data_IF_273520503715
#
_entry.id   IF_273520503715
#
_cell.length_a   1.000
_cell.length_b   1.000
_cell.length_c   1.000
_cell.angle_alpha   90.00
_cell.angle_beta   90.00
_cell.angle_gamma   90.00
#
_symmetry.space_group_name_H-M   'P 1'
#
loop_
_entity.id
_entity.type
_entity.pdbx_description
1 polymer ?
#
# COMPACT_ATOMS: atom_id res chain seq x y z
N UNK A 1 -14.85 10.85 -18.74
CA UNK A 1 -15.10 9.83 -17.71
C UNK A 1 -15.63 9.15 -17.71
N UNK A 2 -15.99 7.66 -17.36
CA UNK A 2 -17.47 7.37 -16.77
C UNK A 2 -17.29 8.01 -15.46
N UNK A 3 -18.83 8.06 -15.00
CA UNK A 3 -19.55 8.12 -13.59
C UNK A 3 -18.96 8.33 -12.84
N UNK A 4 -18.51 7.16 -12.50
CA UNK A 4 -17.96 5.99 -11.11
C UNK A 4 -16.62 6.07 -11.11
N UNK A 5 -15.38 6.44 -12.13
CA UNK A 5 -14.20 6.99 -12.32
C UNK A 5 -13.78 8.69 -11.80
N UNK A 6 -15.43 9.46 -12.03
CA UNK A 6 -15.18 11.09 -12.21
C UNK A 6 -15.05 11.15 -10.13
N UNK A 7 -16.03 9.86 -9.59
CA UNK A 7 -16.62 10.15 -8.08
C UNK A 7 -15.26 9.69 -7.61
N UNK A 8 -14.83 8.52 -8.18
CA UNK A 8 -13.34 8.27 -7.26
C UNK A 8 -12.37 9.02 -7.73
N UNK A 9 -12.28 9.76 -8.64
CA UNK A 9 -10.70 10.97 -8.35
C UNK A 9 -11.23 12.11 -7.74
N UNK A 10 -12.49 12.45 -7.98
CA UNK A 10 -12.38 13.66 -6.75
C UNK A 10 -12.73 13.18 -5.43
N UNK A 11 -12.68 12.04 -4.78
CA UNK A 11 -12.36 11.54 -3.73
C UNK A 11 -10.71 11.40 -3.00
N UNK A 12 -10.06 11.01 -4.67
CA UNK A 12 -8.49 10.90 -4.36
C UNK A 12 -7.97 12.36 -4.37
N UNK A 13 -8.58 13.45 -4.90
CA UNK A 13 -8.43 14.59 -5.23
C UNK A 13 -8.45 15.24 -3.36
N UNK A 14 -9.43 15.49 -3.17
CA UNK A 14 -9.85 15.89 -2.10
C UNK A 14 -8.95 15.57 -0.69
N UNK A 15 -8.02 14.16 -0.93
CA UNK A 15 -7.23 13.49 0.05
C UNK A 15 -5.79 14.55 -0.54
N UNK A 16 -5.65 14.08 -1.70
CA UNK A 16 -4.46 14.44 -2.32
C UNK A 16 -4.03 16.04 -1.79
N UNK A 17 -5.07 16.69 -1.83
CA UNK A 17 -5.11 18.71 -1.07
C UNK A 17 -5.06 18.50 0.61
N UNK A 18 -5.52 17.39 1.11
CA UNK A 18 -5.43 16.85 2.17
C UNK A 18 -3.93 16.68 2.84
N UNK A 19 -3.35 15.76 2.11
CA UNK A 19 -1.81 15.49 2.04
C UNK A 19 -1.20 16.96 2.03
N UNK A 20 -1.56 17.73 0.74
CA UNK A 20 -0.84 18.91 0.99
C UNK A 20 -0.88 19.81 1.97
N UNK A 21 -1.80 19.75 2.40
CA UNK A 21 -2.02 20.83 3.51
C UNK A 21 -1.48 20.36 4.80
N UNK A 22 -1.24 18.90 4.80
CA UNK A 22 -0.71 18.27 6.16
C UNK A 22 0.66 18.41 5.92
N UNK A 23 1.08 18.11 4.73
CA UNK A 23 2.83 18.38 4.61
C UNK A 23 3.66 20.06 4.86
N UNK A 24 3.07 20.80 3.67
CA UNK A 24 2.89 21.94 4.27
C UNK A 24 2.65 22.20 5.60
N UNK A 25 1.72 22.19 6.33
CA UNK A 25 1.58 22.56 8.07
C UNK A 25 2.45 21.78 8.94
N UNK A 26 3.26 20.22 8.71
CA UNK A 26 3.85 19.68 9.25
C UNK A 26 5.35 19.43 8.48
N UNK A 27 5.56 20.67 7.62
CA UNK A 27 6.99 20.51 7.34
C UNK A 27 8.40 20.10 7.95
N UNK A 28 8.30 18.50 7.92
CA UNK A 28 9.18 17.53 8.45
C UNK A 28 9.52 16.51 7.67
N UNK A 29 10.79 15.12 7.42
CA UNK A 29 10.72 14.52 6.83
C UNK A 29 9.99 12.88 7.26
N UNK A 30 9.36 13.51 8.66
CA UNK A 30 8.56 11.99 9.20
C UNK A 30 7.14 11.74 9.02
N UNK A 31 6.28 13.16 8.15
CA UNK A 31 5.27 12.58 7.56
C UNK A 31 5.38 11.94 6.28
N UNK A 32 6.20 12.03 5.72
CA UNK A 32 6.32 10.50 4.61
C UNK A 32 6.60 9.53 5.27
N UNK A 33 7.13 8.81 6.03
CA UNK A 33 7.68 7.89 6.73
C UNK A 33 6.56 7.11 7.48
N UNK A 34 5.92 8.06 7.94
CA UNK A 34 4.34 7.65 8.60
C UNK A 34 3.41 7.26 8.00
N UNK A 35 3.25 8.22 6.15
CA UNK A 35 2.55 7.92 5.47
C UNK A 35 2.81 6.85 4.68
N UNK A 36 3.88 5.86 4.47
CA UNK A 36 4.05 4.94 3.46
C UNK A 36 3.89 3.98 4.74
N UNK A 37 4.42 4.11 6.09
CA UNK A 37 4.51 2.90 6.80
C UNK A 37 2.71 2.41 7.16
N UNK A 38 1.77 3.73 7.15
CA UNK A 38 0.56 3.41 7.47
C UNK A 38 -0.20 2.88 6.23
N UNK A 39 0.11 3.10 5.04
CA UNK A 39 -0.29 2.54 3.71
C UNK A 39 -0.08 1.30 4.00
N UNK A 40 0.96 0.64 4.19
CA UNK A 40 1.77 -0.75 4.69
C UNK A 40 1.18 -1.06 5.17
N UNK A 41 0.29 -0.82 6.57
CA UNK A 41 -0.30 -1.49 7.46
C UNK A 41 -1.55 -1.84 6.96
N UNK A 42 -2.17 -0.83 6.33
CA UNK A 42 -3.72 -1.07 5.32
C UNK A 42 -3.49 -2.20 4.43
N UNK A 43 -2.52 -1.97 3.69
CA UNK A 43 -2.76 -3.19 2.80
C UNK A 43 -1.99 -4.66 3.44
N UNK A 44 -1.90 -4.41 4.67
CA UNK A 44 -1.61 -5.87 5.19
C UNK A 44 -3.17 -6.43 5.75
N UNK A 45 -3.65 -5.33 5.93
CA UNK A 45 -5.30 -5.33 6.00
C UNK A 45 -6.15 -5.71 4.94
N UNK A 46 -5.85 -5.50 4.24
CA UNK A 46 -6.59 -5.54 2.31
C UNK A 46 -6.35 -6.84 1.84
N UNK A 47 -4.84 -7.05 2.06
CA UNK A 47 -4.35 -8.18 1.55
C UNK A 47 -5.32 -9.74 2.48
N UNK A 48 -5.58 -9.66 3.32
CA UNK A 48 -6.59 -10.59 4.30
C UNK A 48 -8.13 -10.56 3.59
N UNK A 49 -8.42 -9.10 4.08
CA UNK A 49 -9.68 -8.86 3.47
C UNK A 49 -10.42 -8.89 2.17
N UNK A 50 -9.62 -8.50 1.61
CA UNK A 50 -9.86 -8.24 0.28
C UNK A 50 -9.01 -9.49 -0.81
N UNK A 51 -8.14 -9.26 -0.81
CA UNK A 51 -7.60 -10.34 -1.82
C UNK A 51 -7.93 -12.17 -1.29
N UNK A 52 -8.06 -12.02 -0.36
CA UNK A 52 -7.89 -13.27 0.30
C UNK A 52 -8.79 -14.11 0.46
N UNK A 53 -10.11 -13.44 1.03
CA UNK A 53 -11.53 -13.72 1.84
C UNK A 53 -12.93 -12.95 1.24
N UNK A 54 -12.42 -12.12 0.00
CA UNK A 54 -12.80 -11.47 -1.25
C UNK A 54 -14.25 -10.52 -0.20
N UNK A 55 -14.02 -10.23 0.70
CA UNK A 55 -15.08 -9.46 1.66
C UNK A 55 -15.99 -7.96 0.89
N UNK A 56 -15.64 -7.65 -0.45
CA UNK A 56 -16.54 -6.50 -0.62
C UNK A 56 -15.57 -6.18 -2.64
N UNK A 57 -16.60 -5.59 -3.38
CA UNK A 57 -15.55 -5.45 -4.34
C UNK A 57 -16.10 -3.86 -4.51
N UNK A 58 -15.01 -3.15 -5.18
CA UNK A 58 -15.04 -1.54 -5.92
C UNK A 58 -14.88 -1.62 -7.41
N UNK A 59 -15.89 -0.75 -7.52
CA UNK A 59 -16.43 -0.05 -9.44
C UNK A 59 -15.66 1.29 -9.72
N UNK A 60 -14.88 1.09 -9.27
CA UNK A 60 -14.35 2.49 -10.27
C UNK A 60 -14.11 2.69 -11.71
N UNK A 61 -14.92 1.52 -12.45
CA UNK A 61 -14.93 1.41 -13.92
C UNK A 61 -13.92 2.02 -14.58
N UNK A 62 -12.37 2.19 -14.44
CA UNK A 62 -11.23 2.89 -14.58
C UNK A 62 -10.83 1.72 -15.59
N UNK A 63 -10.65 0.04 -15.47
CA UNK A 63 -10.42 -1.38 -16.18
C UNK A 63 -11.24 -1.63 -16.88
N UNK A 64 -11.04 -2.65 -17.87
CA UNK A 64 -12.45 -3.61 -18.09
C UNK A 64 -12.01 -4.55 -17.61
N UNK A 65 -10.74 -5.01 -16.53
CA UNK A 65 -10.60 -6.70 -15.98
C UNK A 65 -11.52 -6.09 -14.74
N UNK A 66 -12.60 -6.80 -14.42
CA UNK A 66 -13.33 -6.44 -12.98
C UNK A 66 -12.51 -6.60 -11.63
N UNK A 67 -11.36 -7.52 -11.55
CA UNK A 67 -10.76 -7.50 -10.41
C UNK A 67 -9.78 -6.40 -10.38
N UNK A 68 -9.23 -6.29 -11.37
CA UNK A 68 -7.86 -5.03 -11.62
C UNK A 68 -8.57 -3.86 -11.14
N UNK A 69 -9.84 -3.68 -11.54
CA UNK A 69 -10.68 -2.37 -11.39
C UNK A 69 -11.06 -2.62 -9.57
N UNK A 70 -11.79 -3.69 -8.62
CA UNK A 70 -11.33 -3.76 -7.70
C UNK A 70 -10.22 -3.22 -6.70
N UNK A 71 -9.32 -3.60 -7.34
CA UNK A 71 -8.20 -3.51 -6.79
C UNK A 71 -7.52 -1.73 -6.68
N UNK A 72 -7.92 -1.32 -7.90
CA UNK A 72 -7.95 0.20 -7.95
C UNK A 72 -8.67 0.84 -7.24
N UNK A 73 -9.78 0.65 -7.03
CA UNK A 73 -10.53 1.56 -6.06
C UNK A 73 -10.04 0.95 -3.97
N UNK A 74 -9.96 -0.48 -4.14
CA UNK A 74 -9.03 -0.01 -2.83
C UNK A 74 -7.54 0.36 -2.60
N UNK A 75 -6.85 0.72 -3.74
CA UNK A 75 -5.80 1.27 -3.80
C UNK A 75 -5.52 2.88 -3.39
N UNK A 76 -6.91 3.29 -4.36
CA UNK A 76 -7.89 4.73 -3.76
C UNK A 76 -8.03 4.93 -1.77
N UNK A 77 -8.72 3.71 -1.75
CA UNK A 77 -9.27 4.11 -0.34
C UNK A 77 -7.82 3.37 0.66
N UNK A 78 -6.98 2.42 0.42
CA UNK A 78 -6.07 2.45 1.84
C UNK A 78 -4.61 2.93 1.19
N UNK A 79 -4.66 3.56 -0.08
CA UNK A 79 -3.13 4.52 -0.29
C UNK A 79 -3.31 5.67 -0.32
N UNK A 80 -4.62 6.37 -0.52
CA UNK A 80 -5.07 7.98 -0.94
C UNK A 80 -5.46 8.26 0.37
N UNK A 81 -6.95 7.49 0.72
CA UNK A 81 -7.83 8.38 1.36
C UNK A 81 -7.81 7.80 2.97
N UNK A 82 -7.91 6.61 3.65
CA UNK A 82 -7.43 6.44 4.68
C UNK A 82 -6.83 6.83 5.75
N UNK A 83 -5.41 6.37 5.18
CA UNK A 83 -4.01 5.97 5.50
C UNK A 83 -3.69 8.03 5.29
N UNK A 84 -4.22 8.55 4.00
CA UNK A 84 -3.77 9.96 4.52
C UNK A 84 -4.21 10.58 5.29
N UNK A 85 -5.86 10.26 5.96
CA UNK A 85 -6.70 10.96 7.10
C UNK A 85 -5.99 10.40 8.13
N UNK A 86 -5.48 9.08 8.33
CA UNK A 86 -4.62 8.81 9.22
C UNK A 86 -3.78 9.27 10.13
N UNK A 87 -2.77 9.91 8.85
CA UNK A 87 -1.49 10.56 9.24
C UNK A 87 -1.56 11.66 9.66
N UNK A 88 -2.82 12.48 9.01
CA UNK A 88 -2.93 13.75 9.51
C UNK A 88 -3.57 14.28 10.86
N UNK A 89 -4.43 12.60 11.17
CA UNK A 89 -4.65 12.97 12.67
C UNK A 89 -3.94 12.65 13.73
N UNK A 90 -3.01 11.56 12.78
CA UNK A 90 -1.63 11.54 13.97
C UNK A 90 -0.92 12.74 14.05
N UNK A 91 -0.76 13.27 13.46
CA UNK A 91 0.44 14.93 12.93
C UNK A 91 -0.07 15.64 13.62
N UNK A 92 -1.68 16.13 13.34
CA UNK A 92 -2.12 17.17 14.22
C UNK A 92 -2.68 16.57 16.06
N UNK A 93 -1.77 15.71 16.45
CA UNK A 93 -2.33 15.05 17.26
C UNK A 93 -3.61 15.62 17.53
N UNK A 94 -4.74 14.93 16.88
CA UNK A 94 -6.12 15.65 17.28
C UNK A 94 -6.88 14.63 18.53
N UNK A 95 -7.33 14.94 19.17
CA UNK A 95 -8.17 14.47 20.21
C UNK A 95 -9.06 12.77 19.99
N UNK A 96 -9.24 11.95 20.24
CA UNK A 96 -10.55 10.71 19.66
C UNK A 96 -11.47 11.03 19.04
N UNK A 97 -12.54 11.86 19.19
CA UNK A 97 -13.64 12.35 18.81
C UNK A 97 -13.12 12.79 17.34
N UNK A 98 -12.07 13.17 17.06
CA UNK A 98 -11.51 13.38 15.63
C UNK A 98 -11.91 12.03 14.42
N UNK A 99 -10.85 11.38 15.48
CA UNK A 99 -10.93 9.53 14.94
C UNK A 99 -12.49 9.14 14.83
N UNK A 100 -13.66 9.35 15.81
CA UNK A 100 -14.82 9.25 15.30
C UNK A 100 -15.11 9.35 14.47
N UNK A 101 -15.10 11.36 14.24
CA UNK A 101 -15.78 11.46 13.47
C UNK A 101 -15.48 11.62 11.83
N UNK A 102 -14.04 11.34 11.77
CA UNK A 102 -13.08 10.31 10.47
C UNK A 102 -13.97 9.41 10.24
N UNK A 103 -14.45 8.23 11.43
CA UNK A 103 -15.01 6.90 11.32
C UNK A 103 -16.24 7.26 10.79
N UNK A 104 -17.24 7.92 11.46
CA UNK A 104 -18.51 8.17 10.60
C UNK A 104 -18.33 8.88 9.04
N UNK A 105 -17.63 9.28 8.83
CA UNK A 105 -17.77 10.04 7.55
C UNK A 105 -17.03 8.98 6.87
N UNK A 106 -16.44 8.21 6.72
CA UNK A 106 -16.15 6.97 6.07
C UNK A 106 -16.65 5.89 5.71
N UNK A 107 -17.98 5.79 6.91
CA UNK A 107 -19.30 5.14 7.13
C UNK A 107 -20.02 5.66 5.89
N UNK A 108 -20.34 6.91 6.04
CA UNK A 108 -21.05 7.53 5.06
C UNK A 108 -20.29 7.54 4.00
N UNK A 109 -19.76 7.32 3.17
CA UNK A 109 -18.83 7.37 2.17
C UNK A 109 -19.46 6.09 1.83
N UNK A 110 -19.09 4.76 2.07
CA UNK A 110 -19.22 3.40 2.45
C UNK A 110 -20.49 3.47 1.56
N UNK A 111 -21.85 3.85 2.34
CA UNK A 111 -22.96 3.79 2.52
C UNK A 111 -23.58 4.40 1.18
N UNK A 112 -23.03 5.37 0.72
CA UNK A 112 -22.86 6.06 -0.11
C UNK A 112 -22.73 5.81 -1.75
N UNK A 113 -21.57 5.40 -1.57
CA UNK A 113 -21.05 4.26 -2.30
C UNK A 113 -21.71 3.33 -2.69
N UNK A 114 -22.42 2.56 -1.90
CA UNK A 114 -23.15 1.47 -1.96
C UNK A 114 -24.50 1.48 -2.94
N UNK A 115 -25.20 2.74 -2.41
CA UNK A 115 -26.58 3.39 -2.76
C UNK A 115 -25.81 4.10 -4.76
N UNK A 116 -24.97 4.23 -4.28
CA UNK A 116 -24.73 4.69 -6.23
C UNK A 116 -24.24 3.73 -6.98
N UNK A 117 -24.15 2.34 -6.26
CA UNK A 117 -23.47 1.42 -7.05
C UNK A 117 -21.95 1.18 -7.35
N UNK A 118 -21.06 2.25 -6.33
CA UNK A 118 -19.67 2.11 -6.26
C UNK A 118 -19.17 0.94 -6.22
N UNK A 119 -19.47 0.53 -4.86
CA UNK A 119 -18.89 -0.26 -3.87
C UNK A 119 -20.50 -1.50 -3.45
N UNK A 120 -19.85 -2.87 -3.85
CA UNK A 120 -20.68 -4.10 -3.19
C UNK A 120 -20.12 -4.72 -1.95
N UNK A 121 -21.08 -4.99 -0.88
CA UNK A 121 -20.46 -5.93 0.18
C UNK A 121 -20.75 -7.38 -0.37
N UNK A 122 -19.80 -8.19 0.06
CA UNK A 122 -19.83 -9.58 -0.23
C UNK A 122 -20.75 -10.26 1.08
N UNK A 123 -19.22 -10.20 2.45
CA UNK A 123 -19.63 -10.45 3.51
C UNK A 123 -19.71 -9.59 4.33
N UNK A 124 -18.57 -8.61 4.58
CA UNK A 124 -18.42 -7.20 5.03
C UNK A 124 -19.86 -6.58 5.59
N UNK A 125 -19.74 -5.91 7.04
CA UNK A 125 -20.67 -5.22 7.06
C UNK A 125 -20.18 -3.65 7.68
N UNK A 126 -20.69 -2.76 7.57
CA UNK A 126 -20.67 -1.03 7.93
C UNK A 126 -20.37 -1.42 8.98
N UNK A 127 -20.48 -2.08 10.23
CA UNK A 127 -19.96 -1.90 11.42
C UNK A 127 -18.82 -2.51 11.48
N UNK A 128 -18.29 -3.35 10.99
CA UNK A 128 -16.36 -3.83 10.60
C UNK A 128 -16.03 -2.45 10.37
N UNK A 129 -16.24 -1.69 9.45
CA UNK A 129 -15.70 -0.37 8.71
C UNK A 129 -15.57 0.75 10.08
N UNK A 130 -16.56 0.73 11.27
CA UNK A 130 -17.21 1.43 12.24
C UNK A 130 -16.12 0.96 13.28
N UNK A 131 -15.74 -0.59 13.08
CA UNK A 131 -14.81 -1.02 14.98
C UNK A 131 -13.36 -1.06 13.87
N UNK A 132 -13.35 -1.03 12.29
CA UNK A 132 -11.67 -1.33 12.17
C UNK A 132 -11.04 0.39 11.92
N UNK A 133 -11.70 1.16 11.33
CA UNK A 133 -11.12 2.12 10.99
C UNK A 133 -10.85 3.18 12.56
N UNK A 134 -11.59 3.56 14.02
CA UNK A 134 -10.93 3.88 14.70
C UNK A 134 -9.59 3.02 15.46
N UNK A 135 -9.85 1.93 15.26
CA UNK A 135 -8.49 0.75 15.70
C UNK A 135 -7.37 1.40 14.75
N UNK A 136 -7.71 1.12 13.65
CA UNK A 136 -6.54 1.73 12.55
C UNK A 136 -5.84 2.95 12.75
N UNK A 137 -6.81 4.13 13.39
CA UNK A 137 -6.05 5.41 13.50
C UNK A 137 -5.37 5.35 15.00
N UNK A 138 -5.79 5.05 15.80
CA UNK A 138 -5.22 4.63 17.16
C UNK A 138 -3.95 3.94 16.73
N UNK A 139 -3.91 2.86 16.23
CA UNK A 139 -2.62 1.81 15.86
C UNK A 139 -1.74 3.34 14.83
N UNK A 140 -2.02 3.81 14.15
CA UNK A 140 -1.05 4.60 13.33
C UNK A 140 -0.90 6.05 14.35
N UNK A 141 -1.85 6.30 14.73
CA UNK A 141 -1.47 7.68 16.03
C UNK A 141 -0.51 6.94 17.09
N UNK A 142 -0.59 5.59 17.58
CA UNK A 142 0.76 5.02 18.35
C UNK A 142 2.17 4.86 17.45
N UNK A 143 1.69 4.47 16.10
CA UNK A 143 3.07 4.31 15.63
C UNK A 143 4.06 5.68 14.83
N UNK A 144 2.93 6.30 14.89
CA UNK A 144 3.64 8.39 14.97
C UNK A 144 4.19 8.28 16.36
N UNK A 145 4.56 7.86 17.54
CA UNK A 145 4.60 8.24 18.73
C UNK A 145 6.10 7.73 18.74
N UNK A 146 5.99 6.05 18.25
CA UNK A 146 6.80 5.31 18.16
C UNK A 146 7.82 5.77 17.99
N UNK A 147 7.56 6.10 16.56
CA UNK A 147 8.72 7.32 15.16
C UNK A 147 9.07 8.01 15.41
N UNK A 148 8.75 8.39 16.76
CA UNK A 148 9.40 10.21 17.34
C UNK A 148 10.49 10.05 18.25
N UNK A 149 11.41 10.75 17.90
CA UNK A 149 12.86 10.71 18.04
C UNK A 149 13.68 9.75 17.40
N UNK A 150 14.30 8.88 18.67
CA UNK A 150 15.19 7.49 17.86
C UNK A 150 14.17 6.31 17.73
N UNK A 151 13.70 5.79 16.94
CA UNK A 151 12.81 4.52 17.28
C UNK A 151 13.29 3.49 17.52
N UNK A 152 12.70 2.39 18.41
CA UNK A 152 13.01 0.95 18.75
C UNK A 152 13.62 0.22 17.24
N UNK A 153 14.37 -0.54 17.68
CA UNK A 153 15.05 -1.23 16.32
C UNK A 153 13.69 -1.87 15.77
N UNK A 154 12.70 -2.28 16.42
CA UNK A 154 11.88 -3.22 15.65
C UNK A 154 11.20 -2.60 14.96
N UNK A 155 10.60 -0.88 15.59
CA UNK A 155 9.84 -0.09 14.95
C UNK A 155 10.22 0.17 13.67
N UNK A 156 11.80 0.60 13.69
CA UNK A 156 12.52 0.91 12.64
C UNK A 156 12.30 -0.74 11.39
N UNK A 157 12.25 -1.53 11.88
CA UNK A 157 12.26 -2.50 10.99
C UNK A 157 11.70 -2.68 10.23
N UNK A 158 10.53 -2.82 10.99
CA UNK A 158 9.08 -3.15 10.76
C UNK A 158 8.46 -2.07 9.45
N UNK A 159 8.76 -0.71 10.15
CA UNK A 159 8.54 0.18 9.15
C UNK A 159 8.97 0.09 7.56
N UNK A 160 10.40 0.28 8.07
CA UNK A 160 11.29 -0.26 6.58
C UNK A 160 10.52 -1.31 5.40
N UNK A 161 9.95 -2.55 6.58
CA UNK A 161 9.91 -3.50 5.68
C UNK A 161 8.56 -3.14 5.14
N UNK A 162 7.49 -2.53 5.77
CA UNK A 162 5.92 -1.94 5.24
C UNK A 162 6.34 -1.11 4.04
N UNK A 163 7.40 -0.17 4.26
CA UNK A 163 7.61 0.59 3.27
C UNK A 163 8.53 -0.17 1.72
N UNK A 164 8.90 -1.17 2.06
CA UNK A 164 9.68 -1.92 0.63
C UNK A 164 8.55 -2.62 -0.20
N UNK A 165 7.65 -3.17 0.89
CA UNK A 165 6.71 -3.99 0.31
C UNK A 165 5.18 -2.89 -0.13
N UNK A 166 4.68 -1.94 0.33
CA UNK A 166 3.66 -0.91 -0.41
C UNK A 166 4.69 -0.49 -1.61
N UNK A 167 6.19 -0.31 -1.87
CA UNK A 167 6.66 0.08 -3.10
C UNK A 167 6.58 -1.10 -4.46
N UNK A 168 7.04 -1.74 -3.66
CA UNK A 168 6.68 -3.46 -4.66
C UNK A 168 5.26 -3.38 -5.17
N UNK A 169 4.47 -2.97 -4.20
CA UNK A 169 2.80 -3.35 -4.62
C UNK A 169 2.38 -2.56 -5.85
N UNK A 170 2.72 -1.03 -5.20
CA UNK A 170 1.97 0.09 -6.35
C UNK A 170 3.13 0.07 -7.70
N UNK A 171 4.49 -0.33 -7.41
CA UNK A 171 4.72 -0.51 -9.11
C UNK A 171 4.42 -1.81 -9.55
N UNK A 172 4.07 -2.59 -9.22
CA UNK A 172 4.05 -4.18 -9.78
C UNK A 172 2.42 -3.57 -10.25
N UNK A 173 1.49 -3.11 -9.50
CA UNK A 173 0.08 -2.88 -9.80
C UNK A 173 0.08 -2.03 -11.14
N UNK A 174 1.09 -0.67 -11.22
CA UNK A 174 1.32 0.37 -12.30
C UNK A 174 1.86 -0.66 -13.29
N UNK A 175 2.55 -1.54 -12.77
CA UNK A 175 3.36 -2.60 -14.58
C UNK A 175 2.11 -3.42 -14.91
N UNK A 176 1.19 -4.11 -14.11
CA UNK A 176 0.12 -4.71 -14.52
C UNK A 176 -1.10 -3.75 -15.02
N UNK A 177 -1.31 -2.28 -14.91
CA UNK A 177 -2.03 -1.38 -15.46
C UNK A 177 -1.72 -0.98 -16.84
N UNK A 178 -0.39 -0.65 -16.82
CA UNK A 178 -0.06 -0.17 -18.08
C UNK A 178 0.23 -1.35 -19.37
N UNK A 179 1.12 -2.46 -18.71
CA UNK A 179 1.61 -3.99 -19.76
C UNK A 179 0.12 -4.55 -19.85
N UNK A 180 -0.68 -4.97 -18.93
CA UNK A 180 -1.97 -5.76 -18.72
C UNK A 180 -1.40 -7.58 -19.08
N UNK A 181 -0.01 -7.68 -18.67
CA UNK A 181 0.91 -8.56 -19.46
C UNK A 181 1.90 -9.10 -18.73
N UNK A 182 2.53 -8.83 -17.00
CA UNK A 182 3.36 -8.86 -16.65
C UNK A 182 2.32 -9.21 -15.33
N UNK A 183 1.95 -10.43 -15.44
CA UNK A 183 0.78 -11.21 -14.27
C UNK A 183 1.65 -12.62 -13.64
N UNK A 184 1.91 -12.53 -12.18
CA UNK A 184 2.20 -13.64 -11.68
C UNK A 184 1.10 -14.40 -11.13
N UNK A 185 0.86 -15.91 -11.47
CA UNK A 185 -0.07 -16.45 -11.60
C UNK A 185 0.13 -18.35 -11.45
N UNK A 186 -0.31 -18.89 -10.78
CA UNK A 186 0.33 -20.65 -10.67
C UNK A 186 -0.03 -20.88 -12.08
N UNK A 187 0.66 -21.60 -12.93
CA UNK A 187 1.14 -22.63 -13.99
C UNK A 187 -0.53 -23.01 -14.39
N UNK A 188 -1.50 -23.82 -13.63
CA UNK A 188 -2.44 -24.54 -14.11
C UNK A 188 -3.63 -23.84 -13.81
N UNK A 189 -3.72 -22.13 -13.30
CA UNK A 189 -4.69 -21.98 -13.22
C UNK A 189 -5.40 -20.03 -14.00
N UNK A 190 -6.23 -19.77 -15.25
CA UNK A 190 -6.12 -18.74 -15.88
C UNK A 190 -6.80 -17.53 -15.27
N UNK A 191 -7.26 -17.85 -13.70
CA UNK A 191 -7.79 -16.75 -13.16
C UNK A 191 -7.17 -15.69 -12.73
N UNK A 192 -7.74 -14.11 -12.86
CA UNK A 192 -6.69 -13.05 -13.04
C UNK A 192 -6.68 -12.73 -11.64
N UNK A 193 -7.58 -12.92 -10.61
CA UNK A 193 -7.43 -12.91 -9.11
C UNK A 193 -6.42 -13.07 -8.06
N UNK A 194 -5.40 -14.05 -8.75
CA UNK A 194 -4.63 -14.93 -8.46
C UNK A 194 -3.08 -13.95 -8.28
N UNK A 195 -3.44 -13.22 -8.77
CA UNK A 195 -1.73 -12.18 -9.35
C UNK A 195 -2.07 -11.61 -7.84
N UNK A 196 -3.42 -11.19 -8.08
CA UNK A 196 -3.37 -9.89 -6.19
C UNK A 196 -3.58 -11.08 -5.41
N UNK A 197 -3.34 -12.32 -4.94
CA UNK A 197 -3.36 -13.25 -3.90
C UNK A 197 -1.57 -13.58 -4.03
N UNK A 198 -0.96 -13.69 -5.07
CA UNK A 198 0.58 -14.60 -4.78
C UNK A 198 1.30 -13.20 -4.65
N UNK A 199 0.72 -11.74 -5.57
CA UNK A 199 2.29 -11.45 -6.03
C UNK A 199 2.28 -10.12 -4.57
N UNK A 200 1.08 -9.91 -3.72
CA UNK A 200 1.41 -9.43 -2.43
C UNK A 200 2.34 -10.59 -1.50
N UNK A 201 1.85 -11.89 -1.21
CA UNK A 201 2.56 -12.57 -0.93
C UNK A 201 4.39 -12.70 -1.04
N UNK A 202 4.39 -13.01 -2.18
CA UNK A 202 6.03 -12.97 -3.54
C UNK A 202 6.31 -11.14 -2.78
N UNK A 203 5.64 -10.26 -3.05
CA UNK A 203 6.75 -8.93 -2.75
C UNK A 203 6.72 -8.87 -1.05
N UNK A 204 6.01 -9.41 -0.16
CA UNK A 204 5.98 -9.70 0.55
C UNK A 204 7.89 -10.09 1.51
N UNK A 205 8.04 -11.27 1.17
CA UNK A 205 9.65 -12.32 0.58
C UNK A 205 10.64 -11.44 0.00
N UNK A 206 10.42 -10.39 -0.88
CA UNK A 206 11.51 -9.92 -1.51
C UNK A 206 11.67 -8.62 -0.52
N UNK A 207 10.92 -8.26 0.24
CA UNK A 207 10.87 -6.81 0.82
C UNK A 207 11.74 -7.61 2.04
N UNK A 208 12.10 -8.53 3.01
CA UNK A 208 12.58 -9.25 3.52
C UNK A 208 14.39 -9.74 3.00
N UNK A 209 14.14 -9.73 1.69
CA UNK A 209 15.39 -10.02 1.09
C UNK A 209 16.76 -8.32 1.08
N UNK A 210 15.08 -7.45 0.38
CA UNK A 210 15.77 -6.21 0.10
C UNK A 210 16.29 -5.48 1.61
N UNK A 211 15.22 -5.93 2.81
CA UNK A 211 15.75 -5.09 3.76
C UNK A 211 17.04 -6.14 4.21
N UNK A 212 17.19 -7.28 4.21
CA UNK A 212 18.64 -7.86 4.54
C UNK A 212 19.62 -7.51 3.77
N UNK A 213 19.59 -7.06 2.26
CA UNK A 213 20.38 -6.56 1.70
C UNK A 213 20.99 -5.21 2.20
N UNK A 214 20.33 -4.26 2.37
CA UNK A 214 20.38 -3.06 2.89
C UNK A 214 20.98 -3.19 4.17
N UNK A 215 20.89 -4.28 4.85
CA UNK A 215 21.50 -4.16 6.14
C UNK A 215 23.17 -4.58 5.81
N UNK A 216 23.48 -5.64 5.49
CA UNK A 216 24.34 -5.90 5.37
C UNK A 216 25.74 -5.25 4.10
N UNK A 217 24.72 -4.04 3.88
CA UNK A 217 25.54 -3.62 2.69
C UNK A 217 26.18 -4.43 1.51
N UNK A 218 25.47 -5.13 1.43
CA UNK A 218 25.65 -6.38 0.42
C UNK A 218 24.77 -6.27 -0.79
N UNK A 219 24.82 -4.90 -1.43
CA UNK A 219 23.75 -4.43 -2.61
C UNK A 219 23.23 -5.27 -3.76
N UNK A 220 24.87 -6.16 -4.15
CA UNK A 220 24.95 -6.59 -5.62
C UNK A 220 24.57 -8.22 -5.27
N UNK A 221 24.82 -8.67 -4.22
CA UNK A 221 24.51 -9.95 -3.66
C UNK A 221 22.77 -10.17 -3.59
N UNK A 222 21.92 -8.95 -3.12
CA UNK A 222 20.65 -8.54 -2.77
C UNK A 222 20.16 -8.22 -3.95
N UNK A 223 20.32 -7.56 -4.65
CA UNK A 223 19.82 -7.72 -6.13
C UNK A 223 20.17 -8.77 -7.02
N UNK A 224 20.94 -9.56 -7.23
CA UNK A 224 21.30 -10.81 -7.44
C UNK A 224 20.50 -12.02 -6.92
N UNK A 225 20.01 -12.00 -5.33
CA UNK A 225 19.06 -12.89 -5.12
C UNK A 225 17.75 -12.94 -5.18
N UNK A 226 17.46 -11.30 -5.56
CA UNK A 226 15.82 -11.19 -5.71
C UNK A 226 15.49 -11.21 -7.28
N UNK A 227 16.51 -11.23 -8.62
CA UNK A 227 16.16 -11.24 -9.78
C UNK A 227 16.45 -12.59 -9.76
N UNK A 228 17.18 -13.80 -9.13
CA UNK A 228 17.47 -14.84 -8.86
C UNK A 228 15.98 -15.46 -8.46
N UNK A 229 15.14 -14.62 -7.69
CA UNK A 229 13.83 -15.71 -7.33
C UNK A 229 12.85 -15.17 -8.42
N UNK A 230 12.66 -13.84 -9.14
CA UNK A 230 12.06 -13.54 -10.35
C UNK A 230 12.52 -14.54 -11.45
N UNK A 231 13.86 -15.39 -12.22
CA UNK A 231 13.69 -15.99 -12.62
C UNK A 231 13.70 -17.59 -12.25
N UNK A 232 13.95 -18.16 -11.33
CA UNK A 232 13.22 -19.04 -10.25
C UNK A 232 11.35 -19.15 -10.96
N UNK A 233 10.89 -18.03 -10.33
CA UNK A 233 9.61 -18.00 -10.46
C UNK A 233 8.89 -18.29 -12.25
N UNK A 234 9.93 -17.24 -13.05
CA UNK A 234 9.41 -17.24 -14.58
C UNK A 234 9.57 -18.95 -14.88
N UNK A 235 10.96 -19.31 -14.41
CA UNK A 235 11.16 -20.66 -15.05
C UNK A 235 10.31 -21.81 -14.60
N UNK A 236 9.57 -21.32 -13.58
CA UNK A 236 7.87 -22.29 -12.58
C UNK A 236 7.09 -21.91 -13.81
N UNK A 237 6.90 -20.73 -14.93
CA UNK A 237 5.94 -20.65 -15.45
C UNK A 237 4.66 -19.98 -13.85
N UNK A 238 5.07 -19.70 -13.10
CA UNK A 238 4.40 -18.24 -12.30
C UNK A 238 4.49 -16.41 -13.12
N UNK A 239 5.61 -16.50 -13.54
CA UNK A 239 5.79 -15.22 -14.13
C UNK A 239 5.16 -15.43 -15.62
N UNK A 240 4.15 -14.78 -15.49
CA UNK A 240 3.97 -14.46 -17.71
C UNK A 240 3.62 -13.25 -17.79
N UNK A 241 5.36 -13.05 -18.39
CA UNK A 241 5.29 -12.14 -18.85
C UNK A 241 5.00 -11.35 -20.64
N UNK A 242 4.32 -10.82 -20.90
CA UNK A 242 4.31 -10.93 -22.73
C UNK A 242 4.31 -9.99 -23.21
N UNK A 243 5.73 -10.49 -23.93
CA UNK A 243 6.62 -9.20 -24.54
C UNK A 243 7.44 -8.39 -23.75
N UNK A 244 7.80 -8.82 -22.29
CA UNK A 244 8.41 -8.35 -21.38
C UNK A 244 9.72 -9.54 -20.92
N UNK A 245 11.03 -9.04 -20.19
CA UNK A 245 11.49 -10.15 -19.79
C UNK A 245 11.29 -9.87 -18.37
N UNK A 246 11.52 -10.99 -17.87
CA UNK A 246 12.11 -11.17 -16.37
C UNK A 246 13.16 -9.45 -15.52
N UNK A 247 13.91 -9.33 -16.37
CA UNK A 247 14.75 -8.15 -16.56
C UNK A 247 14.18 -6.76 -16.15
N UNK A 248 12.86 -7.09 -16.34
CA UNK A 248 12.23 -5.97 -16.14
C UNK A 248 12.13 -5.16 -14.58
N UNK A 249 12.12 -6.11 -13.68
CA UNK A 249 12.42 -6.33 -12.29
C UNK A 249 13.54 -5.61 -11.77
N UNK A 250 14.48 -5.85 -12.59
CA UNK A 250 15.80 -5.60 -12.07
C UNK A 250 15.65 -3.83 -11.68
N UNK A 251 15.17 -2.89 -12.62
CA UNK A 251 15.17 -1.19 -11.96
C UNK A 251 14.38 -1.08 -11.14
N UNK A 252 13.21 -2.09 -10.79
CA UNK A 252 12.09 -2.00 -9.85
C UNK A 252 12.59 -2.70 -8.04
N UNK A 253 13.81 -3.64 -8.71
CA UNK A 253 14.62 -3.70 -7.62
C UNK A 253 15.55 -2.46 -7.03
N UNK A 254 16.35 -2.03 -7.81
CA UNK A 254 17.13 -0.98 -7.76
C UNK A 254 16.36 0.34 -7.39
N UNK A 255 15.24 0.80 -7.86
CA UNK A 255 14.39 1.84 -7.61
C UNK A 255 14.03 1.84 -6.04
N UNK A 256 13.47 0.56 -5.53
CA UNK A 256 12.87 0.42 -4.18
C UNK A 256 14.02 -0.05 -3.19
N UNK A 257 15.27 -0.14 -3.46
CA UNK A 257 16.78 -0.19 -2.77
C UNK A 257 16.92 1.41 -2.86
N UNK A 258 16.58 1.98 -3.57
CA UNK A 258 17.65 3.55 -3.58
C UNK A 258 16.32 4.25 -2.57
N UNK A 259 15.09 4.31 -3.19
CA UNK A 259 14.20 4.80 -2.47
C UNK A 259 14.07 4.88 -0.79
N UNK A 260 14.47 2.96 -0.46
CA UNK A 260 14.19 2.99 1.20
C UNK A 260 15.52 3.33 1.72
N UNK A 261 16.31 3.13 1.24
CA UNK A 261 17.96 3.74 1.46
C UNK A 261 17.53 5.31 2.37
N UNK A 262 16.73 6.00 1.13
CA UNK A 262 16.44 6.85 2.00
C UNK A 262 15.72 7.44 2.67
N UNK A 263 14.20 6.22 2.72
CA UNK A 263 13.86 6.89 4.15
C UNK A 263 14.60 5.93 5.12
N UNK A 264 15.28 5.08 5.56
CA UNK A 264 16.31 4.98 6.20
C UNK A 264 17.09 5.32 7.09
N UNK A 265 17.77 6.13 5.92
CA UNK A 265 18.75 7.33 6.45
C UNK A 265 18.27 8.40 7.14
N UNK A 266 16.84 8.71 6.67
CA UNK A 266 16.10 9.82 7.43
C UNK A 266 15.51 9.77 8.53
N UNK A 267 15.01 8.21 8.98
CA UNK A 267 14.61 7.91 10.23
C UNK A 267 16.16 7.75 11.17
N UNK A 268 17.43 7.75 10.27
CA UNK A 268 18.54 7.85 11.15
C UNK A 268 19.11 9.40 11.43
N UNK A 269 19.11 9.91 10.49
CA UNK A 269 19.09 11.37 10.74
C UNK A 269 18.91 12.29 11.84
N UNK A 270 17.64 11.73 12.33
CA UNK A 270 17.05 12.26 13.66
C UNK A 270 17.86 12.09 14.78
N UNK A 271 19.00 11.30 14.71
CA UNK A 271 19.86 11.01 15.63
C UNK A 271 20.80 12.13 15.45
N UNK A 272 20.92 12.87 15.04
CA UNK A 272 21.99 14.15 14.87
C UNK A 272 21.99 15.47 15.34
N UNK A 273 20.51 15.10 15.82
CA UNK A 273 19.85 16.95 15.91
C UNK A 273 19.42 16.88 17.85
N UNK A 274 19.96 16.63 18.85
CA UNK A 274 19.70 16.79 20.46
C UNK A 274 21.23 16.29 20.79
#
# INVERSE_FOLDING_TARGET
MKKNSLIYAILTFIHLVLVIITFVKKWDKKPWILLFSSIGQAYVFEYFVLNILKSYKYYPKVFSNKWQDTIMGAIISQAFTVPIMATALALFQKKWTWSLGATFLYAGIEWLFIRLGLFKKNWWKTIYTLISLPFFFWVVKKWSLLLEGKPEKWTARITVLLIFWVNYLNTNFVLVAISKKFLIRIKWSKKYYQHFIIAPAYFMIQSVIAYVALLTKKWALGLGTLHLMDQLLYRLNWIKAKRWTVYCMIPLHLTNLLLVKLFKKQMESGQEGT
#
